data_IF_132396311396
#
_entry.id   IF_132396311396
#
_cell.length_a   1.000
_cell.length_b   1.000
_cell.length_c   1.000
_cell.angle_alpha   90.00
_cell.angle_beta   90.00
_cell.angle_gamma   90.00
#
_symmetry.space_group_name_H-M   'P 1'
#
loop_
_entity.id
_entity.type
_entity.pdbx_description
1 polymer ?
#
# COMPACT_ATOMS: atom_id res chain seq x y z
N UNK A 1 5.99 11.49 -4.09
CA UNK A 1 6.44 10.47 -5.09
C UNK A 1 7.27 9.17 -5.25
N UNK A 2 8.05 8.99 -4.20
CA UNK A 2 8.97 7.80 -4.15
C UNK A 2 8.05 6.78 -3.72
N UNK A 3 6.92 7.10 -3.23
CA UNK A 3 6.11 5.42 -2.40
C UNK A 3 5.46 5.00 -3.38
N UNK A 4 4.57 5.36 -4.42
CA UNK A 4 4.02 4.64 -5.53
C UNK A 4 5.13 4.13 -6.61
N UNK A 5 6.31 4.80 -6.46
CA UNK A 5 7.76 4.12 -7.54
C UNK A 5 8.10 2.88 -6.45
N UNK A 6 8.59 2.81 -5.26
CA UNK A 6 8.71 1.62 -4.56
C UNK A 6 8.00 0.64 -4.63
N UNK A 7 6.29 0.70 -4.52
CA UNK A 7 5.05 -0.30 -4.81
C UNK A 7 5.21 -0.63 -5.81
N UNK A 8 5.25 0.38 -7.02
CA UNK A 8 5.62 -0.24 -8.28
C UNK A 8 6.63 -1.41 -8.68
N UNK A 9 7.98 -0.42 -8.00
CA UNK A 9 9.43 -1.39 -8.08
C UNK A 9 9.17 -3.00 -7.84
N UNK A 10 8.51 -3.15 -6.33
CA UNK A 10 8.30 -4.15 -5.98
C UNK A 10 7.05 -4.66 -6.43
N UNK A 11 6.18 -4.66 -7.07
CA UNK A 11 5.33 -5.39 -7.91
C UNK A 11 5.92 -5.74 -9.17
N UNK A 12 6.78 -4.95 -9.76
CA UNK A 12 7.62 -5.15 -10.97
C UNK A 12 8.16 -6.66 -10.49
N UNK A 13 9.22 -6.58 -9.38
CA UNK A 13 9.96 -7.57 -9.35
C UNK A 13 9.48 -8.85 -8.32
N UNK A 14 8.62 -8.45 -8.24
CA UNK A 14 7.59 -9.65 -7.18
C UNK A 14 7.97 -9.98 -6.28
N UNK A 15 8.32 -9.02 -5.37
CA UNK A 15 9.07 -9.21 -3.57
C UNK A 15 8.87 -8.22 -3.09
N UNK A 16 8.85 -8.04 -1.76
CA UNK A 16 9.31 -7.34 -1.05
C UNK A 16 9.12 -7.35 0.74
N UNK A 17 9.98 -7.01 1.49
CA UNK A 17 10.35 -7.35 2.45
C UNK A 17 9.08 -6.15 3.36
N UNK A 18 8.75 -7.13 4.50
CA UNK A 18 7.24 -6.74 5.51
C UNK A 18 7.80 -5.33 5.73
N UNK A 19 8.95 -5.02 6.23
CA UNK A 19 9.40 -3.89 6.95
C UNK A 19 9.55 -2.77 6.02
N UNK A 20 9.80 -2.94 4.31
CA UNK A 20 10.07 -2.01 3.39
C UNK A 20 8.24 -1.16 3.52
N UNK A 21 7.48 -2.47 3.26
CA UNK A 21 5.75 -2.43 3.78
C UNK A 21 5.66 -1.13 4.57
N UNK A 22 5.98 -1.44 5.70
CA UNK A 22 5.77 -0.64 6.60
C UNK A 22 6.11 0.87 6.49
N UNK A 23 7.12 0.74 6.54
CA UNK A 23 8.46 2.26 6.37
C UNK A 23 7.54 2.87 5.08
N UNK A 24 7.37 2.35 4.07
CA UNK A 24 6.42 3.09 2.90
C UNK A 24 5.14 3.68 3.09
N UNK A 25 4.70 2.87 4.13
CA UNK A 25 3.08 3.51 4.82
C UNK A 25 3.30 4.85 5.51
N UNK A 26 4.33 4.38 6.71
CA UNK A 26 4.58 5.41 7.37
C UNK A 26 5.46 6.55 7.16
N UNK A 27 5.73 7.12 5.35
CA UNK A 27 6.78 7.74 5.24
C UNK A 27 5.46 8.59 4.33
N UNK A 28 4.58 8.03 3.85
CA UNK A 28 3.38 8.22 3.20
C UNK A 28 2.42 9.36 3.91
N UNK A 29 2.65 8.89 5.21
CA UNK A 29 1.44 8.88 6.43
C UNK A 29 2.44 10.68 6.63
N UNK A 30 3.15 10.34 6.92
CA UNK A 30 4.40 11.91 7.53
C UNK A 30 4.30 12.39 6.28
N UNK A 31 4.29 12.45 4.99
CA UNK A 31 3.87 13.13 3.74
C UNK A 31 2.93 14.01 3.67
N UNK A 32 1.67 13.43 3.87
CA UNK A 32 0.45 13.85 3.97
C UNK A 32 -0.54 13.41 4.32
N UNK A 33 -0.56 12.73 5.65
CA UNK A 33 -1.27 12.26 6.56
C UNK A 33 -2.11 11.37 6.11
N UNK A 34 -3.34 10.69 6.88
CA UNK A 34 -4.18 9.75 6.33
C UNK A 34 -4.82 10.13 5.33
N UNK A 35 -5.06 11.04 4.70
CA UNK A 35 -5.48 12.02 3.45
C UNK A 35 -4.04 11.11 2.03
N UNK A 36 -3.38 10.98 2.44
CA UNK A 36 -2.49 10.43 1.50
C UNK A 36 -2.05 9.00 1.83
N UNK A 37 -2.20 7.95 2.80
CA UNK A 37 -2.63 6.71 2.62
C UNK A 37 -3.87 6.50 1.67
N UNK A 38 -5.20 7.11 2.17
CA UNK A 38 -6.64 6.85 1.53
C UNK A 38 -5.67 6.90 -0.32
N UNK A 39 -4.95 7.83 -0.84
CA UNK A 39 -5.29 8.15 -2.00
C UNK A 39 -4.05 6.95 -2.41
N UNK A 40 -3.05 6.22 -2.20
CA UNK A 40 -2.66 5.17 -1.83
C UNK A 40 -3.32 4.04 -2.05
N UNK A 41 -4.50 3.56 -1.04
CA UNK A 41 -5.08 2.47 -0.86
C UNK A 41 -5.79 2.66 -2.38
N UNK A 42 -6.41 4.05 -2.79
CA UNK A 42 -7.31 3.80 -3.90
C UNK A 42 -6.66 3.55 -4.91
N UNK A 43 -5.60 3.98 -5.36
CA UNK A 43 -4.49 3.59 -6.53
C UNK A 43 -4.22 2.05 -6.31
N UNK A 44 -3.94 1.76 -5.50
CA UNK A 44 -3.67 0.09 -5.08
C UNK A 44 -4.56 -0.76 -5.50
N UNK A 45 -5.76 -0.38 -5.08
CA UNK A 45 -7.30 -1.39 -5.68
C UNK A 45 -7.40 -1.08 -6.99
N UNK A 46 -6.99 -0.29 -7.89
CA UNK A 46 -7.47 -0.17 -9.46
C UNK A 46 -6.61 -0.96 -9.70
N UNK A 47 -5.37 -0.64 -9.63
CA UNK A 47 -4.03 -1.22 -9.61
C UNK A 47 -4.14 -3.33 -9.49
N UNK A 48 -4.73 -3.48 -8.41
CA UNK A 48 -4.35 -4.82 -8.39
C UNK A 48 -5.93 -5.29 -8.84
N UNK A 49 -6.97 -4.70 -9.23
CA UNK A 49 -7.79 -5.16 -10.44
C UNK A 49 -7.51 -4.89 -11.66
N UNK A 50 -6.60 -4.44 -12.30
CA UNK A 50 -5.94 -4.16 -13.36
C UNK A 50 -5.25 -5.08 -13.58
N UNK A 51 -4.41 -5.98 -12.72
CA UNK A 51 -3.31 -6.37 -12.56
C UNK A 51 -4.03 -8.33 -12.46
N UNK A 52 -4.90 -8.26 -11.87
CA UNK A 52 -5.77 -9.55 -12.02
C UNK A 52 -6.59 -9.62 -13.20
N UNK A 53 -7.37 -9.09 -13.75
CA UNK A 53 -7.83 -8.88 -15.18
C UNK A 53 -6.90 -9.35 -16.33
N UNK A 54 -5.67 -9.24 -16.08
CA UNK A 54 -4.48 -9.52 -16.86
C UNK A 54 -3.68 -10.84 -16.31
N UNK A 55 -4.62 -10.83 -15.67
CA UNK A 55 -3.35 -12.50 -15.05
C UNK A 55 -1.94 -12.10 -14.53
N UNK A 56 -1.74 -10.69 -13.88
CA UNK A 56 -0.30 -10.24 -13.96
C UNK A 56 0.51 -11.65 -12.79
N UNK A 57 1.81 -12.20 -13.03
CA UNK A 57 2.06 -13.14 -12.34
C UNK A 57 1.94 -12.54 -10.69
N UNK A 58 2.67 -10.95 -10.36
CA UNK A 58 2.56 -10.80 -9.10
C UNK A 58 1.18 -10.35 -8.97
N UNK A 59 -0.06 -10.44 -9.66
CA UNK A 59 -1.31 -9.42 -8.80
C UNK A 59 -1.44 -10.05 -7.23
N UNK A 60 -1.39 -10.94 -6.61
CA UNK A 60 -1.20 -11.46 -5.08
C UNK A 60 -0.09 -10.45 -4.28
N UNK A 61 1.05 -9.92 -5.17
CA UNK A 61 1.95 -9.03 -4.38
C UNK A 61 1.32 -7.46 -4.41
N UNK A 62 0.47 -7.27 -5.58
CA UNK A 62 -0.38 -6.00 -5.31
C UNK A 62 -1.12 -5.40 -4.26
N UNK A 63 -1.86 -7.17 -4.59
CA UNK A 63 -3.31 -7.43 -3.38
C UNK A 63 -2.34 -7.38 -1.71
N UNK A 64 -1.52 -8.20 -1.29
CA UNK A 64 -0.94 -7.88 -0.41
C UNK A 64 -0.55 -6.32 0.38
N UNK A 65 -0.16 -5.44 -0.80
CA UNK A 65 -0.29 -4.12 -0.74
C UNK A 65 -0.90 -3.22 -0.21
N UNK A 66 -2.38 -3.51 -0.83
CA UNK A 66 -3.40 -2.98 -0.30
C UNK A 66 -4.07 -3.74 0.39
N UNK A 67 -3.84 -5.00 1.22
CA UNK A 67 -4.55 -5.66 2.52
C UNK A 67 -3.17 -4.81 3.90
N UNK A 68 -2.09 -4.57 3.29
CA UNK A 68 -1.04 -3.81 4.53
C UNK A 68 -1.62 -2.65 4.43
N UNK A 69 -2.11 -2.01 3.21
CA UNK A 69 -2.34 -0.59 3.23
C UNK A 69 -3.86 -0.40 4.16
N UNK A 70 -4.75 -1.54 4.18
CA UNK A 70 -6.19 -1.07 5.13
C UNK A 70 -5.70 -1.56 6.27
N UNK A 71 -4.79 -2.39 6.59
CA UNK A 71 -4.63 -3.00 7.81
C UNK A 71 -4.07 -1.66 8.67
N UNK A 72 -3.01 -0.52 8.34
CA UNK A 72 -2.24 0.26 8.75
C UNK A 72 -3.47 0.79 9.13
N UNK A 73 -4.03 1.61 8.27
CA UNK A 73 -5.14 2.89 7.97
C UNK A 73 -6.60 2.30 9.92
N UNK A 74 -6.76 0.85 9.10
CA UNK A 74 -7.62 0.41 10.49
C UNK A 74 -7.14 0.60 12.09
N UNK A 75 -5.28 0.29 12.38
CA UNK A 75 -4.37 0.05 13.30
C UNK A 75 -4.25 2.15 13.53
N UNK A 76 -4.51 2.32 12.45
CA UNK A 76 -4.15 3.83 13.03
C UNK A 76 -5.59 4.51 13.67
N UNK A 77 -6.39 4.00 13.09
CA UNK A 77 -7.82 5.28 13.25
C UNK A 77 -8.47 4.08 14.69
N UNK A 78 -7.89 3.29 15.15
CA UNK A 78 -7.88 3.01 16.52
C UNK A 78 -6.93 3.54 17.68
N UNK A 79 -5.67 3.52 17.28
CA UNK A 79 -5.05 4.44 18.15
C UNK A 79 -5.27 6.10 18.15
N UNK A 80 -6.13 6.88 16.91
CA UNK A 80 -6.46 8.48 17.49
C UNK A 80 -7.52 8.24 18.47
N UNK A 81 -8.59 6.97 18.54
CA UNK A 81 -9.57 6.92 19.35
C UNK A 81 -9.13 6.65 20.96
N UNK A 82 -8.08 6.63 20.79
CA UNK A 82 -7.54 5.86 22.48
C UNK A 82 -6.70 7.15 22.94
N UNK A 83 -6.72 8.32 22.62
CA UNK A 83 -5.77 9.19 22.41
C UNK A 83 -7.22 10.71 22.65
#
# INVERSE_FOLDING_TARGET
MRALETIAHTIKIGKVHPTTVVNTLIEVENEGGTGALRRVERHLALSEEALRERAHPHSRLARAWLDATRAYLVAHAECKRAV
#
